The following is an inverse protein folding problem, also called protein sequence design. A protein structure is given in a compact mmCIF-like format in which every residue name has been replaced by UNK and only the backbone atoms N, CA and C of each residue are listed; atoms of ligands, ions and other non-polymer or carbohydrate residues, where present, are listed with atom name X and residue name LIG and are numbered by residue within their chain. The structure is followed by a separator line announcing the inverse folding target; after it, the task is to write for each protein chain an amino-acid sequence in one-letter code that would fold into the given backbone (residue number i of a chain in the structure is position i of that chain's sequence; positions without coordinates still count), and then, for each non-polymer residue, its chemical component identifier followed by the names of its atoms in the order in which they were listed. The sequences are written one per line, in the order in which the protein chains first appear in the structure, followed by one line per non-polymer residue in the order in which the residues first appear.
data_IF_893482301052
#
_entry.id   IF_893482301052
#
_cell.length_a   1.000
_cell.length_b   1.000
_cell.length_c   1.000
_cell.angle_alpha   90.00
_cell.angle_beta   90.00
_cell.angle_gamma   90.00
#
_symmetry.space_group_name_H-M   'P 1'
#
loop_
_entity.id
_entity.type
_entity.pdbx_description
1 polymer ?
#
# COMPACT_ATOMS: atom_id res chain seq x y z
N UNK A 1 20.53 -14.88 0.40
CA UNK A 1 19.81 -14.94 1.84
C UNK A 1 18.85 -13.12 1.52
N UNK A 2 17.56 -13.50 1.62
CA UNK A 2 16.30 -12.36 1.92
C UNK A 2 16.41 -11.57 2.69
N UNK A 3 16.95 -10.72 3.31
CA UNK A 3 16.04 -10.09 4.77
C UNK A 3 15.26 -9.05 4.60
N UNK A 4 14.13 -10.19 4.89
CA UNK A 4 12.30 -10.32 5.10
C UNK A 4 12.25 -9.48 6.10
N UNK A 5 12.74 -9.33 6.95
CA UNK A 5 12.54 -8.17 8.16
C UNK A 5 12.62 -7.57 8.10
N UNK A 6 13.85 -6.55 7.07
CA UNK A 6 14.32 -5.22 6.95
C UNK A 6 13.63 -5.24 5.80
N UNK A 7 12.89 -5.94 4.80
CA UNK A 7 11.97 -5.44 3.81
C UNK A 7 10.68 -4.88 4.43
N UNK A 8 9.88 -5.83 5.69
CA UNK A 8 8.75 -5.62 6.11
C UNK A 8 8.82 -4.16 7.23
N UNK A 9 9.78 -4.03 7.74
CA UNK A 9 10.16 -2.63 8.52
C UNK A 9 10.05 -1.48 7.54
N UNK A 10 10.66 -1.42 6.13
CA UNK A 10 10.82 -0.21 4.88
C UNK A 10 9.51 -0.22 4.84
N UNK A 11 8.51 -1.14 3.92
CA UNK A 11 7.17 -1.18 4.34
C UNK A 11 5.94 -0.93 4.72
N UNK A 12 6.26 -1.50 5.95
CA UNK A 12 5.55 -0.89 7.19
C UNK A 12 5.39 0.55 7.72
N UNK A 13 6.83 0.70 7.79
CA UNK A 13 6.96 2.65 7.78
C UNK A 13 6.41 3.37 6.57
N UNK A 14 6.49 2.81 5.84
CA UNK A 14 5.93 3.56 4.34
C UNK A 14 4.39 3.78 4.60
N UNK A 15 4.02 2.72 5.03
CA UNK A 15 2.03 2.46 5.36
C UNK A 15 1.56 3.70 6.23
N UNK A 16 2.65 4.04 7.20
CA UNK A 16 2.26 4.18 8.56
C UNK A 16 2.55 6.09 7.72
N UNK A 17 2.90 6.37 7.31
CA UNK A 17 3.60 7.71 6.59
C UNK A 17 1.97 7.85 5.68
N UNK A 18 1.49 7.11 4.66
CA UNK A 18 0.89 6.98 3.35
C UNK A 18 -0.84 6.97 4.57
N UNK A 19 -0.64 6.26 6.24
CA UNK A 19 -2.11 6.86 6.71
C UNK A 19 -2.05 8.08 6.96
N UNK A 20 -0.94 8.57 7.91
CA UNK A 20 -0.81 9.98 8.09
C UNK A 20 -1.27 10.98 7.24
N UNK A 21 -1.84 10.47 5.69
CA UNK A 21 -2.52 11.41 5.14
C UNK A 21 -3.90 11.44 5.28
N UNK A 22 -4.62 10.82 5.82
CA UNK A 22 -6.02 10.75 6.03
C UNK A 22 -6.74 12.07 6.71
N UNK A 23 -5.96 11.83 7.68
CA UNK A 23 -6.44 13.63 8.87
C UNK A 23 -6.13 14.29 7.82
N UNK A 24 -4.79 14.61 7.38
CA UNK A 24 -4.89 15.98 6.44
C UNK A 24 -5.76 16.47 5.44
N UNK A 25 -6.28 14.84 4.51
CA UNK A 25 -7.42 15.18 3.71
C UNK A 25 -8.59 15.76 4.61
N UNK A 26 -8.50 14.80 5.55
CA UNK A 26 -9.79 15.28 6.35
C UNK A 26 -10.21 16.67 6.80
N UNK A 27 -8.67 17.31 7.07
CA UNK A 27 -8.75 18.75 7.60
C UNK A 27 -8.78 19.90 6.27
N UNK A 28 -8.79 19.02 5.58
CA UNK A 28 -8.46 19.98 4.24
C UNK A 28 -6.98 21.04 4.18
N UNK A 29 -6.15 20.50 4.16
CA UNK A 29 -4.77 20.76 4.70
C UNK A 29 -4.51 20.47 3.34
N UNK A 30 -4.73 19.92 2.64
CA UNK A 30 -3.91 19.65 1.52
C UNK A 30 -5.08 18.93 0.37
N UNK A 31 -5.20 19.00 -0.94
CA UNK A 31 -5.55 18.64 -2.22
C UNK A 31 -6.06 17.22 -1.97
N UNK A 32 -7.04 15.86 -2.10
CA UNK A 32 -6.77 14.45 -2.09
C UNK A 32 -6.34 14.17 -2.84
N UNK A 33 -6.45 14.71 -4.21
CA UNK A 33 -5.38 14.32 -5.52
C UNK A 33 -3.71 14.29 -5.26
N UNK A 34 -3.15 15.37 -4.47
CA UNK A 34 -2.17 15.76 -4.24
C UNK A 34 -1.31 14.82 -2.99
N UNK A 35 -2.35 14.40 -2.10
CA UNK A 35 -1.88 13.36 -0.77
C UNK A 35 -1.84 11.95 -1.67
N UNK A 36 -2.88 11.55 -2.68
CA UNK A 36 -2.81 10.15 -3.33
C UNK A 36 -1.42 10.36 -4.04
N UNK A 37 -1.12 11.32 -5.44
CA UNK A 37 0.03 11.32 -5.64
C UNK A 37 1.25 11.42 -4.31
N UNK A 38 1.34 11.81 -3.42
CA UNK A 38 2.54 11.77 -2.79
C UNK A 38 2.57 10.27 -2.06
N UNK A 39 1.20 9.82 -1.99
CA UNK A 39 1.31 8.28 -1.13
C UNK A 39 1.86 7.02 -2.32
N UNK A 40 1.11 7.59 -3.58
CA UNK A 40 2.14 6.57 -4.87
C UNK A 40 3.49 6.55 -4.96
N UNK A 41 4.11 7.63 -4.65
CA UNK A 41 5.40 8.16 -4.51
C UNK A 41 6.18 7.17 -3.82
N UNK A 42 5.58 7.37 -2.62
CA UNK A 42 6.29 7.09 -1.11
C UNK A 42 6.01 5.55 -1.07
N UNK A 43 5.43 4.70 -1.87
CA UNK A 43 4.95 3.39 -1.99
C UNK A 43 5.74 2.90 -3.16
N UNK A 44 6.47 3.19 -4.07
CA UNK A 44 7.14 3.47 -5.05
C UNK A 44 8.40 3.28 -4.85
N UNK A 45 9.10 4.26 -4.04
CA UNK A 45 10.49 4.65 -3.03
C UNK A 45 10.50 3.39 -1.97
N UNK A 46 9.31 3.19 -1.24
CA UNK A 46 9.26 2.10 -0.22
C UNK A 46 9.77 0.56 -0.99
N UNK A 47 8.82 0.36 -2.09
CA UNK A 47 8.85 -0.83 -2.85
C UNK A 47 10.59 -0.83 -3.20
N UNK A 48 10.64 -0.21 -3.93
CA UNK A 48 11.99 -0.16 -4.28
C UNK A 48 13.41 0.01 -3.81
N UNK A 49 13.34 0.67 -2.46
CA UNK A 49 14.44 0.17 -1.25
C UNK A 49 13.99 -1.27 -0.90
N UNK A 50 13.29 -1.76 -0.98
CA UNK A 50 12.34 -3.34 -0.01
C UNK A 50 13.25 -4.26 -1.25
N UNK A 51 12.82 -4.23 -2.83
CA UNK A 51 13.70 -4.99 -3.59
C UNK A 51 15.00 -5.57 -3.19
N UNK A 52 15.75 -4.27 -2.68
CA UNK A 52 17.55 -4.22 -2.72
C UNK A 52 17.32 -5.34 -1.69
N UNK A 53 16.64 -5.87 -0.83
CA UNK A 53 16.83 -6.90 0.31
C UNK A 53 16.14 -8.00 -0.05
N UNK A 54 16.03 -8.08 -1.41
CA UNK A 54 15.02 -9.66 -1.96
C UNK A 54 14.22 -9.49 -2.59
N UNK A 55 14.25 -10.69 -3.46
CA UNK A 55 12.57 -10.36 -4.55
C UNK A 55 11.55 -10.40 -3.67
N UNK A 56 10.76 -9.06 -3.95
CA UNK A 56 9.63 -9.07 -3.44
C UNK A 56 8.73 -10.27 -3.79
N UNK A 57 7.81 -10.80 -2.95
CA UNK A 57 6.57 -11.77 -3.77
C UNK A 57 5.85 -11.22 -4.79
N UNK A 58 5.35 -11.45 -5.77
CA UNK A 58 4.38 -10.87 -6.50
C UNK A 58 3.09 -10.49 -5.88
N UNK A 59 2.48 -9.77 -6.16
CA UNK A 59 0.72 -9.37 -6.18
C UNK A 59 -0.12 -10.51 -6.40
N UNK A 60 -0.51 -11.18 -5.22
CA UNK A 60 -1.24 -12.82 -5.46
C UNK A 60 -2.41 -11.60 -6.30
N UNK A 61 -2.44 -12.10 -7.23
CA UNK A 61 -3.97 -11.70 -8.44
C UNK A 61 -5.22 -12.68 -7.46
N UNK A 62 -4.84 -13.40 -6.78
CA UNK A 62 -5.85 -15.08 -6.48
C UNK A 62 -6.90 -14.11 -5.16
N UNK A 63 -6.50 -13.27 -4.72
CA UNK A 63 -7.68 -12.41 -3.87
C UNK A 63 -8.58 -11.14 -4.86
N UNK A 64 -8.67 -11.29 -6.06
CA UNK A 64 -10.64 -11.36 -6.37
C UNK A 64 -10.94 -12.33 -5.94
N UNK A 65 -11.88 -12.40 -4.18
CA UNK A 65 -12.51 -12.40 -3.68
C UNK A 65 -14.03 -12.94 -4.65
N UNK A 66 -14.16 -13.78 -4.82
CA UNK A 66 -15.30 -14.23 -5.33
C UNK A 66 -16.36 -13.47 -4.84
N UNK A 67 -16.82 -12.24 -4.74
CA UNK A 67 -17.80 -11.36 -4.38
C UNK A 67 -18.90 -11.45 -5.59
N UNK A 68 -19.24 -12.16 -5.77
CA UNK A 68 -20.05 -13.21 -6.71
C UNK A 68 -21.04 -13.53 -5.92
N UNK A 69 -21.87 -12.15 -5.70
CA UNK A 69 -23.51 -12.76 -6.28
C UNK A 69 -23.94 -13.58 -5.26
N UNK A 70 -24.15 -14.03 -3.99
CA UNK A 70 -25.49 -14.19 -3.12
C UNK A 70 -26.33 -13.38 -3.32
N UNK A 71 -27.22 -12.45 -3.89
CA UNK A 71 -28.39 -12.07 -4.22
C UNK A 71 -29.36 -12.73 -5.31
N UNK A 72 -30.04 -12.66 -4.81
CA UNK A 72 -31.14 -14.13 -5.35
C UNK A 72 -31.37 -15.61 -5.07
N UNK A 73 -31.91 -15.87 -4.38
CA UNK A 73 -32.72 -17.12 -4.61
C UNK A 73 -33.72 -17.19 -3.40
N UNK A 74 -35.01 -17.04 -3.43
CA UNK A 74 -36.30 -17.45 -3.35
C UNK A 74 -36.41 -16.98 -1.73
#
# INVERSE_FOLDING_TARGET
MTDTTTQLAILSDALIKIIEFGPLAAEGQAPPADLLIRAGDIAAQALTAAATYGQLPPFSESERLDIQSSADSE
#
